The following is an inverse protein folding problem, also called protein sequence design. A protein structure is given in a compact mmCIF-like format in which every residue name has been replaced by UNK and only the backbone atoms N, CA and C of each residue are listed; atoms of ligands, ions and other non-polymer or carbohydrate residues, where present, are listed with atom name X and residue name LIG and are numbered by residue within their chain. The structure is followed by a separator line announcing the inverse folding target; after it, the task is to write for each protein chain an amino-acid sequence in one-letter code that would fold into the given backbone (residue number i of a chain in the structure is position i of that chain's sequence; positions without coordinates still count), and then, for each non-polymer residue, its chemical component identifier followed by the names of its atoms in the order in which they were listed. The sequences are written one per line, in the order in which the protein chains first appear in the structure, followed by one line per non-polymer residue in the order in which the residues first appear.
data_IF_857492128633
#
_entry.id   IF_857492128633
#
_cell.length_a   1.000
_cell.length_b   1.000
_cell.length_c   1.000
_cell.angle_alpha   90.00
_cell.angle_beta   90.00
_cell.angle_gamma   90.00
#
_symmetry.space_group_name_H-M   'P 1'
#
loop_
_entity.id
_entity.type
_entity.pdbx_description
1 polymer ?
#
# COMPACT_ATOMS: atom_id res chain seq x y z
N UNK A 1 26.30 -21.39 -13.97
CA UNK A 1 24.64 -21.70 -13.96
C UNK A 1 24.65 -22.48 -12.08
N UNK A 2 25.23 -22.88 -11.91
CA UNK A 2 24.78 -23.42 -10.67
C UNK A 2 25.22 -22.45 -9.12
N UNK A 3 26.49 -22.13 -9.20
CA UNK A 3 26.73 -20.64 -8.72
C UNK A 3 25.21 -19.62 -8.65
N UNK A 4 25.04 -19.46 -9.57
CA UNK A 4 23.95 -17.95 -10.26
C UNK A 4 22.93 -18.60 -8.93
N UNK A 5 22.32 -19.51 -9.38
CA UNK A 5 21.22 -20.06 -8.70
C UNK A 5 21.19 -20.63 -7.67
N UNK A 6 22.33 -20.92 -6.39
CA UNK A 6 22.32 -20.72 -5.60
C UNK A 6 22.52 -19.55 -4.88
N UNK A 7 22.97 -18.28 -5.54
CA UNK A 7 23.17 -16.93 -5.40
C UNK A 7 21.21 -16.71 -5.49
N UNK A 8 20.31 -16.93 -6.40
CA UNK A 8 19.16 -16.52 -6.56
C UNK A 8 18.64 -16.71 -5.18
N UNK A 9 18.68 -18.04 -5.13
CA UNK A 9 17.86 -18.96 -4.22
C UNK A 9 18.18 -18.76 -2.50
N UNK A 10 19.40 -17.38 -2.56
CA UNK A 10 20.02 -17.29 -1.21
C UNK A 10 20.59 -18.01 -0.23
N UNK A 11 21.09 -19.28 -1.09
CA UNK A 11 21.84 -20.08 0.38
C UNK A 11 22.81 -19.69 1.10
N UNK A 12 23.20 -20.19 1.88
CA UNK A 12 24.09 -19.45 2.95
C UNK A 12 25.46 -20.05 2.53
N UNK A 13 26.33 -19.20 3.04
CA UNK A 13 27.85 -20.07 2.73
C UNK A 13 28.17 -21.50 3.20
N UNK A 14 27.30 -21.83 4.29
CA UNK A 14 27.69 -22.94 4.92
C UNK A 14 27.29 -24.07 4.12
N UNK A 15 25.95 -23.85 3.71
CA UNK A 15 25.65 -24.74 2.37
C UNK A 15 26.10 -24.94 1.04
N UNK A 16 26.95 -23.50 0.84
CA UNK A 16 27.39 -23.33 -0.29
C UNK A 16 28.76 -22.46 -0.04
N UNK A 17 29.82 -22.95 0.00
CA UNK A 17 31.01 -22.34 0.30
C UNK A 17 31.47 -21.71 -0.79
N UNK A 18 31.68 -21.45 -2.18
CA UNK A 18 31.44 -21.55 -3.62
C UNK A 18 30.94 -20.16 -3.82
N UNK A 19 29.90 -19.63 -3.04
CA UNK A 19 29.33 -18.68 -3.05
C UNK A 19 29.86 -17.22 -2.16
N UNK A 20 30.93 -17.85 -1.54
CA UNK A 20 31.42 -16.52 -0.56
C UNK A 20 32.07 -15.25 -0.87
N UNK A 21 33.17 -15.82 -2.24
CA UNK A 21 33.54 -14.77 -2.38
C UNK A 21 32.11 -13.47 -3.54
N UNK A 22 31.42 -14.08 -3.71
CA UNK A 22 30.39 -12.96 -4.59
C UNK A 22 29.87 -12.41 -3.32
N UNK A 23 29.15 -13.38 -2.07
CA UNK A 23 28.72 -12.95 -0.92
C UNK A 23 29.13 -11.77 -0.06
N UNK A 24 30.28 -11.48 -0.31
CA UNK A 24 31.18 -10.22 0.70
C UNK A 24 31.41 -9.43 -0.37
N UNK A 25 30.78 -9.33 -1.59
CA UNK A 25 30.99 -7.80 -2.40
C UNK A 25 29.18 -7.96 -1.98
N UNK A 26 28.34 -7.93 -1.56
CA UNK A 26 26.75 -7.69 -2.05
C UNK A 26 26.62 -7.52 -0.72
N UNK A 27 26.48 -5.66 -0.32
CA UNK A 27 26.25 -5.28 1.18
C UNK A 27 25.01 -5.63 1.87
N UNK A 28 23.70 -5.86 0.48
CA UNK A 28 22.71 -6.20 1.55
C UNK A 28 22.36 -7.20 1.36
N UNK A 29 23.03 -8.52 1.56
CA UNK A 29 22.98 -9.60 1.43
C UNK A 29 22.00 -10.19 2.41
N UNK A 30 22.59 -9.52 3.45
CA UNK A 30 22.08 -9.55 4.94
C UNK A 30 20.45 -9.43 4.89
N UNK A 31 20.18 -8.48 4.40
CA UNK A 31 18.60 -8.07 4.13
C UNK A 31 18.15 -8.70 3.16
N UNK A 32 17.14 -9.69 3.67
CA UNK A 32 16.16 -9.98 2.52
C UNK A 32 15.55 -9.30 1.62
N UNK A 33 15.13 -8.21 2.33
CA UNK A 33 14.42 -7.12 1.37
C UNK A 33 14.86 -6.92 0.00
N UNK A 34 15.97 -6.40 0.55
CA UNK A 34 17.02 -5.34 -0.47
C UNK A 34 17.50 -6.67 -1.22
N UNK A 35 17.67 -8.07 -0.58
CA UNK A 35 18.47 -9.01 -1.34
C UNK A 35 17.02 -9.22 -2.72
N UNK A 36 15.82 -9.14 -2.36
CA UNK A 36 14.83 -9.67 -3.16
C UNK A 36 15.22 -8.88 -4.75
N UNK A 37 15.18 -7.76 -4.04
CA UNK A 37 15.40 -6.65 -5.28
C UNK A 37 16.29 -6.64 -5.96
N UNK A 38 17.44 -6.74 -5.57
CA UNK A 38 18.60 -7.46 -6.94
C UNK A 38 18.16 -8.82 -7.49
N UNK A 39 17.57 -9.77 -6.59
CA UNK A 39 17.51 -11.45 -7.34
C UNK A 39 16.76 -10.89 -8.17
N UNK A 40 15.32 -10.29 -8.41
CA UNK A 40 14.36 -9.55 -9.46
C UNK A 40 15.41 -8.91 -10.85
N UNK A 41 16.38 -7.71 -10.20
CA UNK A 41 17.23 -7.07 -11.23
C UNK A 41 18.53 -8.22 -11.97
N UNK A 42 18.41 -9.04 -11.00
CA UNK A 42 19.75 -9.80 -11.98
C UNK A 42 18.69 -10.56 -13.08
N UNK A 43 17.35 -11.51 -12.85
CA UNK A 43 16.69 -12.06 -13.68
C UNK A 43 16.71 -11.23 -14.64
N UNK A 44 15.89 -9.71 -14.69
CA UNK A 44 15.48 -9.05 -15.83
C UNK A 44 17.12 -8.72 -16.19
N UNK A 45 17.99 -8.67 -15.65
CA UNK A 45 19.21 -8.59 -16.34
C UNK A 45 19.67 -9.37 -17.25
N UNK A 46 19.41 -10.36 -17.20
CA UNK A 46 19.67 -11.60 -17.76
C UNK A 46 18.73 -11.34 -19.70
N UNK A 47 17.99 -10.72 -19.18
CA UNK A 47 16.73 -10.21 -20.45
C UNK A 47 17.16 -9.16 -21.37
N UNK A 48 17.92 -8.24 -20.42
CA UNK A 48 18.22 -6.85 -21.02
C UNK A 48 19.50 -6.41 -21.68
N UNK A 49 20.79 -7.56 -21.32
CA UNK A 49 22.37 -7.55 -21.46
C UNK A 49 22.46 -6.65 -20.15
N UNK A 50 22.18 -6.61 -19.00
CA UNK A 50 22.91 -6.38 -17.39
C UNK A 50 22.69 -4.83 -17.16
N UNK A 51 22.58 -4.07 -18.15
CA UNK A 51 22.28 -2.49 -18.43
C UNK A 51 21.21 -1.88 -17.22
N UNK A 52 21.29 -0.73 -16.69
CA UNK A 52 20.74 -0.23 -16.19
C UNK A 52 18.87 -0.06 -16.44
N UNK A 53 19.28 0.92 -17.65
CA UNK A 53 17.91 1.48 -17.73
C UNK A 53 17.09 0.12 -18.53
N UNK A 54 17.20 -0.46 -19.16
CA UNK A 54 16.00 -1.80 -19.57
C UNK A 54 15.67 -2.53 -18.50
N UNK A 55 16.31 -2.83 -17.73
CA UNK A 55 16.40 -3.46 -16.26
C UNK A 55 15.06 -2.15 -15.57
N UNK A 56 15.71 -1.60 -15.16
CA UNK A 56 14.54 -0.24 -14.87
C UNK A 56 13.02 -0.17 -15.66
N UNK A 57 13.06 -0.04 -17.21
CA UNK A 57 11.78 -0.05 -17.47
C UNK A 57 11.11 -1.79 -17.27
N UNK A 58 12.21 -2.73 -17.00
CA UNK A 58 11.31 -3.66 -16.30
C UNK A 58 10.58 -3.88 -15.45
N UNK A 59 11.22 -3.16 -14.73
CA UNK A 59 10.69 -2.47 -13.57
C UNK A 59 9.46 -2.10 -13.27
N UNK A 60 9.97 -0.59 -13.88
CA UNK A 60 8.45 0.05 -14.53
C UNK A 60 7.13 -0.36 -14.95
N UNK A 61 7.34 -1.18 -16.09
CA UNK A 61 6.68 -2.20 -16.51
C UNK A 61 5.70 -3.23 -15.45
N UNK A 62 6.49 -4.21 -14.91
CA UNK A 62 6.05 -4.65 -13.76
C UNK A 62 5.30 -4.20 -12.64
N UNK A 63 5.28 -2.96 -12.25
CA UNK A 63 4.74 -2.79 -11.58
C UNK A 63 3.25 -2.16 -11.87
N UNK A 64 3.22 -0.99 -12.99
CA UNK A 64 2.38 -0.71 -13.84
C UNK A 64 1.69 -2.28 -13.88
N UNK A 65 1.52 -2.74 -14.12
CA UNK A 65 0.76 -4.74 -14.39
C UNK A 65 -0.25 -4.24 -12.90
N UNK A 66 1.20 -4.60 -11.88
CA UNK A 66 0.04 -4.37 -10.41
C UNK A 66 -1.04 -2.92 -10.41
N UNK A 67 -0.39 -1.97 -10.57
CA UNK A 67 -1.18 -0.44 -10.59
C UNK A 67 -2.10 -0.54 -11.53
N UNK A 68 -2.19 -1.30 -13.20
CA UNK A 68 -3.46 -1.55 -13.84
C UNK A 68 -4.30 -2.33 -13.27
N UNK A 69 -4.06 -3.66 -12.51
CA UNK A 69 -4.74 -4.14 -11.81
C UNK A 69 -5.90 -4.04 -10.95
N UNK A 70 -4.81 -3.06 -9.89
CA UNK A 70 -5.85 -2.31 -8.76
C UNK A 70 -6.88 -1.25 -9.61
N UNK A 71 -6.25 -0.39 -10.47
CA UNK A 71 -7.28 0.60 -11.70
C UNK A 71 -8.65 -0.74 -11.66
N UNK A 72 -8.31 -1.13 -12.43
CA UNK A 72 -9.31 -2.37 -13.17
C UNK A 72 -10.11 -2.78 -11.77
N UNK A 73 -9.78 -2.92 -10.80
CA UNK A 73 -10.89 -3.37 -10.08
C UNK A 73 -11.67 -2.51 -9.25
N UNK A 74 -11.59 -1.11 -9.24
CA UNK A 74 -12.09 -0.35 -8.59
C UNK A 74 -12.98 0.35 -10.20
N UNK A 75 -12.47 0.47 -11.48
CA UNK A 75 -13.31 0.50 -12.36
C UNK A 75 -14.88 -0.33 -12.55
N UNK A 76 -14.33 -1.58 -12.11
CA UNK A 76 -15.42 -2.16 -12.34
C UNK A 76 -16.57 -2.44 -11.15
N UNK A 77 -16.12 -1.66 -9.83
CA UNK A 77 -17.01 -1.23 -8.59
C UNK A 77 -17.59 -0.46 -9.21
N UNK A 78 -16.62 0.60 -9.64
CA UNK A 78 -17.66 2.32 -9.84
C UNK A 78 -17.46 2.51 -11.24
N UNK A 79 -17.78 1.62 -12.70
CA UNK A 79 -17.47 1.68 -13.80
C UNK A 79 -17.39 3.23 -14.46
N UNK A 80 -18.94 4.48 -13.91
CA UNK A 80 -19.15 5.39 -13.84
C UNK A 80 -17.75 6.41 -13.84
N UNK A 81 -17.22 6.35 -13.18
CA UNK A 81 -15.83 7.08 -12.42
C UNK A 81 -14.56 6.97 -12.92
N UNK A 82 -14.50 5.54 -14.55
CA UNK A 82 -13.20 5.58 -14.34
C UNK A 82 -12.55 6.35 -15.12
N UNK A 83 -12.16 7.73 -15.35
CA UNK A 83 -11.81 9.03 -15.79
C UNK A 83 -11.03 8.94 -14.61
N UNK A 84 -11.92 9.21 -13.62
CA UNK A 84 -11.57 9.66 -11.69
C UNK A 84 -10.78 8.68 -11.36
N UNK A 85 -10.91 7.82 -11.60
CA UNK A 85 -9.92 6.60 -10.88
C UNK A 85 -8.94 6.40 -11.55
N UNK A 86 -8.62 6.90 -12.96
CA UNK A 86 -7.36 6.37 -13.56
C UNK A 86 -6.72 7.51 -12.97
N UNK A 87 -7.06 9.08 -12.89
CA UNK A 87 -6.26 10.06 -12.01
C UNK A 87 -5.98 9.51 -10.62
N UNK A 88 -6.68 8.41 -9.96
CA UNK A 88 -6.11 8.24 -8.50
C UNK A 88 -5.27 7.38 -8.59
N UNK A 89 -4.91 6.20 -9.36
CA UNK A 89 -3.70 5.14 -9.68
C UNK A 89 -3.61 5.00 -10.51
N UNK A 90 -2.90 5.79 -11.75
CA UNK A 90 -2.28 5.43 -12.67
C UNK A 90 -1.64 7.36 -12.41
N UNK A 91 -2.19 8.06 -12.05
CA UNK A 91 -1.35 9.70 -12.18
C UNK A 91 -0.73 10.53 -11.08
N UNK A 92 -0.66 10.03 -9.77
CA UNK A 92 -0.40 10.50 -8.45
C UNK A 92 1.33 10.23 -8.71
N UNK A 93 1.92 11.52 -8.82
CA UNK A 93 3.28 12.04 -9.33
C UNK A 93 4.00 11.05 -8.50
N UNK A 94 4.11 10.60 -6.91
CA UNK A 94 5.11 10.20 -5.87
C UNK A 94 4.62 8.71 -6.55
N UNK A 95 4.02 8.41 -6.69
CA UNK A 95 3.79 7.20 -7.05
C UNK A 95 3.92 6.57 -8.45
N UNK A 96 4.04 7.34 -9.55
CA UNK A 96 4.83 7.39 -10.22
C UNK A 96 5.76 7.26 -10.44
N UNK A 97 6.94 8.53 -9.84
CA UNK A 97 8.79 8.28 -9.69
C UNK A 97 8.97 7.04 -8.88
N UNK A 98 8.41 7.05 -7.83
CA UNK A 98 8.93 5.85 -6.87
C UNK A 98 8.93 4.51 -6.85
N UNK A 99 7.35 4.39 -7.82
CA UNK A 99 6.77 3.39 -7.77
C UNK A 99 7.47 2.36 -9.74
N UNK A 100 8.35 3.31 -10.17
CA UNK A 100 8.86 2.61 -11.69
C UNK A 100 10.32 2.66 -11.71
N UNK A 101 11.51 3.00 -10.63
CA UNK A 101 12.41 2.51 -10.60
C UNK A 101 13.23 1.04 -10.01
N UNK A 102 14.15 0.89 -10.10
CA UNK A 102 14.88 -0.62 -9.48
C UNK A 102 14.40 -0.04 -8.11
N UNK A 103 13.42 -0.10 -7.26
CA UNK A 103 13.09 0.02 -5.78
C UNK A 103 12.22 -1.11 -5.44
N UNK A 104 12.44 -1.30 -4.18
CA UNK A 104 11.61 -2.05 -2.87
C UNK A 104 10.02 -1.64 -3.34
N UNK A 105 9.45 -0.18 -3.02
CA UNK A 105 8.04 0.41 -3.57
C UNK A 105 7.95 -0.16 -5.06
N UNK A 106 8.69 -0.14 -5.75
CA UNK A 106 8.22 -0.55 -7.32
C UNK A 106 7.86 -2.20 -7.60
N UNK A 107 8.28 -3.08 -6.60
CA UNK A 107 7.86 -4.64 -5.83
C UNK A 107 6.09 -4.64 -5.10
N UNK A 108 6.27 -3.61 -4.24
CA UNK A 108 5.50 -3.23 -3.73
C UNK A 108 4.36 -2.77 -4.65
N UNK A 109 4.09 -1.82 -4.97
CA UNK A 109 3.22 -1.59 -6.16
C UNK A 109 2.82 -2.54 -6.91
N UNK A 110 3.54 -3.37 -7.40
CA UNK A 110 3.05 -4.32 -8.38
C UNK A 110 2.31 -5.75 -7.46
N UNK A 111 3.14 -6.01 -6.18
CA UNK A 111 2.38 -7.42 -5.34
C UNK A 111 1.04 -6.49 -4.72
N UNK A 112 0.97 -5.44 -4.36
CA UNK A 112 -0.47 -4.83 -3.59
C UNK A 112 -1.44 -4.22 -4.71
N UNK A 113 -1.26 -3.91 -5.61
CA UNK A 113 -1.92 -3.68 -6.94
C UNK A 113 -2.43 -5.61 -7.23
N UNK A 114 -2.02 -6.41 -7.60
CA UNK A 114 -2.21 -7.61 -7.80
C UNK A 114 -3.06 -8.26 -6.30
N UNK A 115 -2.76 -8.26 -5.23
CA UNK A 115 -3.24 -8.57 -4.10
C UNK A 115 -4.93 -8.17 -3.90
N UNK A 116 -4.82 -6.72 -4.36
CA UNK A 116 -6.36 -6.23 -3.97
C UNK A 116 -6.89 -6.91 -5.64
N UNK A 117 -6.54 -7.06 -6.51
CA UNK A 117 -7.75 -7.33 -7.63
C UNK A 117 -7.85 -9.30 -7.40
N UNK A 118 -6.73 -9.70 -6.89
CA UNK A 118 -7.02 -11.19 -7.09
C UNK A 118 -7.88 -11.58 -5.63
N UNK A 119 -7.65 -10.29 -4.27
CA UNK A 119 -8.77 -10.34 -3.39
C UNK A 119 -10.05 -10.26 -3.70
N UNK A 120 -10.54 -9.45 -5.01
CA UNK A 120 -11.80 -9.06 -5.16
C UNK A 120 -12.50 -10.18 -5.80
N UNK A 121 -11.58 -10.29 -6.87
CA UNK A 121 -11.77 -12.18 -7.97
C UNK A 121 -12.03 -13.29 -7.06
N UNK A 122 -11.36 -13.32 -5.84
CA UNK A 122 -11.89 -14.88 -4.72
C UNK A 122 -12.89 -14.37 -4.15
N UNK A 123 -12.95 -13.30 -3.31
CA UNK A 123 -14.10 -13.45 -2.36
C UNK A 123 -15.70 -12.46 -2.81
N UNK A 124 -15.48 -11.56 -3.85
CA UNK A 124 -16.53 -10.94 -4.56
C UNK A 124 -17.04 -11.67 -5.65
N UNK A 125 -16.02 -12.32 -6.44
CA UNK A 125 -16.21 -12.84 -7.89
C UNK A 125 -16.54 -14.34 -7.91
N UNK A 126 -16.36 -15.11 -6.46
CA UNK A 126 -16.23 -16.32 -6.08
C UNK A 126 -15.21 -16.93 -7.28
N UNK A 127 -14.25 -16.39 -8.28
CA UNK A 127 -13.52 -17.24 -8.65
C UNK A 127 -12.05 -17.96 -7.64
N UNK A 128 -12.43 -18.92 -7.66
CA UNK A 128 -11.22 -19.86 -7.19
C UNK A 128 -10.22 -20.37 -8.28
N UNK A 129 -9.90 -20.07 -8.98
CA UNK A 129 -9.11 -20.30 -10.05
C UNK A 129 -7.99 -20.48 -9.49
N UNK A 130 -6.77 -21.56 -10.17
CA UNK A 130 -5.62 -21.56 -9.41
C UNK A 130 -4.73 -20.47 -9.79
N UNK A 131 -4.72 -19.98 -11.08
CA UNK A 131 -4.20 -18.72 -11.39
C UNK A 131 -4.32 -17.69 -10.08
N UNK A 132 -5.71 -17.42 -9.50
CA UNK A 132 -6.01 -16.06 -9.15
C UNK A 132 -5.37 -16.62 -7.65
N UNK A 133 -5.70 -17.82 -6.99
CA UNK A 133 -4.86 -18.22 -6.09
C UNK A 133 -3.48 -18.24 -5.75
N UNK A 134 -2.99 -18.44 -6.53
CA UNK A 134 -0.95 -18.27 -6.82
C UNK A 134 -0.66 -16.81 -7.13
N UNK A 135 -1.47 -16.27 -8.07
CA UNK A 135 -1.41 -14.94 -7.76
C UNK A 135 -1.85 -14.03 -6.34
N UNK A 136 -2.47 -14.52 -5.78
CA UNK A 136 -2.73 -13.97 -4.39
C UNK A 136 -1.67 -14.32 -3.63
N UNK A 137 -1.47 -15.79 -3.74
CA UNK A 137 -0.25 -16.19 -2.39
C UNK A 137 1.08 -15.53 -3.00
N UNK A 138 1.28 -15.60 -4.19
CA UNK A 138 3.12 -14.59 -4.70
C UNK A 138 2.83 -13.50 -4.14
N UNK A 139 1.26 -12.17 -4.17
CA UNK A 139 1.73 -10.98 -4.21
C UNK A 139 1.88 -10.68 -2.42
N UNK A 140 0.79 -12.01 -1.60
CA UNK A 140 0.70 -11.58 -0.46
C UNK A 140 2.75 -11.69 0.27
N UNK A 141 2.81 -12.99 -0.58
CA UNK A 141 4.41 -12.79 -0.04
C UNK A 141 5.61 -12.33 -0.73
N UNK A 142 5.43 -11.51 -1.45
CA UNK A 142 5.78 -9.99 -2.05
C UNK A 142 6.06 -8.94 -1.00
N UNK A 143 4.61 -8.54 -0.67
CA UNK A 143 4.20 -7.66 0.39
C UNK A 143 4.98 -8.25 1.71
N UNK A 144 4.98 -8.81 1.76
CA UNK A 144 5.80 -9.75 3.00
C UNK A 144 7.54 -9.67 3.44
N UNK A 145 7.86 -10.12 2.32
CA UNK A 145 9.23 -10.13 2.14
C UNK A 145 9.76 -8.55 2.15
N UNK A 146 9.00 -7.35 1.01
CA UNK A 146 9.80 -6.52 1.02
C UNK A 146 9.18 -5.26 2.15
N UNK A 147 8.02 -5.50 2.37
CA UNK A 147 7.42 -4.28 3.54
C UNK A 147 6.24 -5.13 4.13
N UNK A 148 6.49 -5.65 5.06
CA UNK A 148 5.44 -6.36 6.04
C UNK A 148 4.48 -5.65 6.60
N UNK A 149 4.65 -3.88 7.09
CA UNK A 149 3.78 -3.07 7.83
C UNK A 149 3.03 -2.67 6.87
N UNK A 150 3.28 -2.91 5.25
CA UNK A 150 2.12 -2.85 4.16
C UNK A 150 0.53 -3.78 5.08
N UNK A 151 1.47 -5.12 5.39
CA UNK A 151 0.24 -6.33 5.88
C UNK A 151 -0.52 -5.60 6.98
N UNK A 152 0.34 -5.33 7.93
CA UNK A 152 -0.32 -4.95 9.46
C UNK A 152 -1.43 -3.94 8.93
N UNK A 153 -1.38 -3.21 7.69
CA UNK A 153 -2.35 -2.26 7.70
C UNK A 153 -3.27 -2.75 6.94
N UNK A 154 -3.02 -3.45 5.40
CA UNK A 154 -4.19 -4.33 4.92
C UNK A 154 -4.62 -5.58 5.47
N UNK A 155 -4.50 -6.48 6.36
CA UNK A 155 -4.92 -7.37 6.96
C UNK A 155 -6.63 -7.20 7.41
N UNK A 156 -6.21 -5.99 8.73
CA UNK A 156 -7.51 -5.49 9.31
C UNK A 156 -8.54 -4.69 8.59
N UNK A 157 -8.19 -3.88 7.64
CA UNK A 157 -8.84 -3.54 6.70
C UNK A 157 -9.67 -4.36 5.75
N UNK A 158 -9.15 -5.33 5.05
CA UNK A 158 -9.60 -6.54 4.55
C UNK A 158 -10.32 -6.98 5.61
N UNK A 159 -10.20 -7.39 6.63
CA UNK A 159 -11.10 -8.43 7.59
C UNK A 159 -12.64 -7.08 7.91
N UNK A 160 -12.35 -6.09 7.58
CA UNK A 160 -13.31 -5.01 8.42
C UNK A 160 -14.62 -5.44 6.81
N UNK A 161 -13.57 -5.30 5.44
CA UNK A 161 -13.79 -5.56 4.13
C UNK A 161 -14.93 -6.38 4.53
N UNK A 162 -14.49 -7.90 3.98
CA UNK A 162 -15.14 -8.85 4.20
C UNK A 162 -16.29 -8.91 5.16
N UNK A 163 -16.03 -8.81 6.54
CA UNK A 163 -17.36 -8.20 7.19
C UNK A 163 -18.31 -7.66 6.76
N UNK A 164 -18.05 -6.19 6.55
CA UNK A 164 -18.67 -5.27 6.14
C UNK A 164 -19.98 -6.03 4.25
N UNK A 165 -19.08 -6.47 3.45
CA UNK A 165 -19.74 -6.97 2.37
C UNK A 165 -20.67 -7.99 2.85
N UNK A 166 -20.05 -9.32 3.91
CA UNK A 166 -20.92 -10.09 3.83
C UNK A 166 -22.05 -10.04 4.92
N UNK A 167 -22.02 -8.81 6.36
CA UNK A 167 -22.80 -8.94 6.82
C UNK A 167 -24.01 -8.26 6.37
N UNK A 168 -23.66 -7.28 5.29
CA UNK A 168 -24.63 -6.59 4.79
C UNK A 168 -25.93 -7.89 3.62
N UNK A 169 -25.51 -8.91 3.83
CA UNK A 169 -26.69 -9.84 3.20
C UNK A 169 -27.52 -10.60 4.63
N UNK A 170 -26.88 -10.63 5.64
CA UNK A 170 -27.91 -11.19 6.61
C UNK A 170 -28.82 -10.43 6.80
N UNK A 171 -30.25 -10.83 6.86
CA UNK A 171 -31.59 -10.39 6.80
C UNK A 171 -31.37 -9.86 8.59
N UNK A 172 -31.49 -10.57 9.21
CA UNK A 172 -31.92 -11.16 10.42
C UNK A 172 -30.46 -10.34 11.49
N UNK A 173 -31.20 -9.73 12.07
CA UNK A 173 -30.10 -8.66 13.14
C UNK A 173 -29.89 -9.28 13.99
N UNK A 174 -30.25 -10.14 14.83
CA UNK A 174 -29.19 -11.03 15.40
C UNK A 174 -28.41 -12.41 14.71
N UNK A 175 -28.59 -12.35 13.74
CA UNK A 175 -27.84 -13.20 13.11
C UNK A 175 -26.24 -12.48 12.48
N UNK A 176 -26.64 -11.29 11.86
CA UNK A 176 -25.64 -10.56 11.81
C UNK A 176 -24.75 -10.16 13.04
N UNK A 177 -25.38 -9.97 14.18
CA UNK A 177 -24.68 -9.42 15.26
C UNK A 177 -23.39 -10.77 15.58
N UNK A 178 -23.85 -11.91 15.33
CA UNK A 178 -23.36 -13.26 16.03
C UNK A 178 -22.45 -13.62 14.97
N UNK A 179 -22.63 -13.20 13.37
CA UNK A 179 -21.44 -13.71 12.55
C UNK A 179 -20.66 -12.71 12.78
N UNK A 180 -20.57 -11.53 12.97
CA UNK A 180 -20.31 -10.09 12.94
C UNK A 180 -18.59 -10.52 14.16
N UNK A 181 -19.43 -10.69 15.23
CA UNK A 181 -18.85 -11.00 16.83
C UNK A 181 -17.79 -12.32 16.66
N UNK A 182 -18.25 -13.17 15.59
CA UNK A 182 -17.30 -14.72 15.57
C UNK A 182 -16.55 -14.42 14.79
N UNK A 183 -16.62 -13.19 13.37
CA UNK A 183 -15.38 -13.21 12.54
C UNK A 183 -14.77 -12.37 13.14
N UNK A 184 -14.80 -11.12 13.84
CA UNK A 184 -13.61 -10.36 14.76
C UNK A 184 -13.11 -11.33 15.61
N UNK A 185 -13.84 -12.27 16.26
CA UNK A 185 -13.51 -13.25 17.44
C UNK A 185 -12.17 -14.16 16.51
N UNK A 186 -12.53 -14.67 15.24
CA UNK A 186 -11.36 -16.09 14.37
C UNK A 186 -10.08 -14.21 13.51
N UNK A 187 -10.81 -13.62 13.00
CA UNK A 187 -10.01 -12.59 13.05
C UNK A 187 -8.31 -12.49 13.85
N UNK A 188 -9.46 -11.78 15.18
CA UNK A 188 -8.39 -11.55 16.02
C UNK A 188 -7.53 -12.33 16.60
N UNK A 189 -7.76 -13.82 16.80
CA UNK A 189 -7.45 -15.22 16.95
C UNK A 189 -6.52 -15.08 16.26
N UNK A 190 -6.47 -15.40 14.85
CA UNK A 190 -5.53 -15.44 13.32
C UNK A 190 -4.70 -14.63 13.61
N UNK A 191 -4.95 -13.31 13.70
CA UNK A 191 -3.93 -12.31 13.72
C UNK A 191 -2.98 -12.44 15.29
N UNK A 192 -3.48 -12.95 15.87
CA UNK A 192 -2.65 -13.09 16.95
C UNK A 192 -1.50 -14.23 17.17
N UNK A 193 -1.92 -15.40 16.47
CA UNK A 193 -1.10 -16.34 15.87
C UNK A 193 -0.51 -16.37 14.53
N UNK A 194 -0.49 -15.37 14.12
CA UNK A 194 0.00 -15.34 12.89
C UNK A 194 1.06 -14.37 13.56
N UNK A 195 0.86 -13.11 14.40
CA UNK A 195 2.20 -12.51 15.18
C UNK A 195 2.87 -12.98 15.98
N UNK A 196 2.63 -14.45 16.55
CA UNK A 196 3.23 -15.43 17.66
C UNK A 196 4.18 -16.46 16.40
N UNK A 197 3.66 -16.96 15.55
CA UNK A 197 4.24 -17.67 14.64
C UNK A 197 5.53 -16.81 13.94
N UNK A 198 5.23 -15.85 13.66
CA UNK A 198 6.01 -14.95 12.98
C UNK A 198 7.13 -13.84 13.93
N UNK A 199 7.00 -14.62 15.54
CA UNK A 199 7.36 -13.30 16.53
C UNK A 199 8.89 -13.21 16.36
N UNK A 200 9.47 -13.77 15.56
CA UNK A 200 11.39 -14.15 15.59
C UNK A 200 11.65 -13.30 14.37
N UNK A 201 10.55 -13.57 13.35
CA UNK A 201 11.10 -12.54 12.02
C UNK A 201 10.18 -11.20 11.94
N UNK A 202 8.94 -10.98 12.38
CA UNK A 202 8.21 -9.51 13.39
C UNK A 202 8.98 -9.26 14.32
N UNK A 203 10.12 -9.22 15.42
CA UNK A 203 10.25 -8.76 16.28
C UNK A 203 10.12 -7.66 16.08
N UNK A 204 10.62 -6.99 15.15
CA UNK A 204 10.45 -5.27 15.52
C UNK A 204 9.38 -5.20 15.16
N UNK A 205 8.45 -5.46 14.63
CA UNK A 205 6.82 -5.21 14.75
C UNK A 205 6.00 -6.24 15.66
N UNK A 206 6.54 -6.92 16.68
CA UNK A 206 5.39 -7.20 17.50
C UNK A 206 5.38 -6.19 18.33
N UNK A 207 3.95 -6.39 18.59
CA UNK A 207 3.02 -5.49 19.62
C UNK A 207 4.05 -5.01 20.56
N UNK A 208 5.13 -6.04 21.22
CA UNK A 208 5.74 -5.15 22.57
C UNK A 208 6.72 -4.22 22.06
N UNK A 209 7.34 -4.56 20.80
CA UNK A 209 8.66 -3.96 20.18
C UNK A 209 8.04 -2.79 19.20
N UNK A 210 6.97 -2.92 18.29
CA UNK A 210 6.85 -1.86 17.61
C UNK A 210 6.81 -0.49 17.77
N UNK A 211 6.69 0.45 18.99
CA UNK A 211 7.11 1.32 19.64
C UNK A 211 8.31 2.06 19.80
N UNK A 212 8.99 1.05 20.06
CA UNK A 212 10.66 0.66 20.04
C UNK A 212 10.93 1.23 18.66
N UNK A 213 10.48 0.31 17.76
CA UNK A 213 10.98 0.30 16.44
C UNK A 213 10.71 1.30 15.54
N UNK A 214 9.80 1.43 15.74
CA UNK A 214 9.01 3.19 15.50
C UNK A 214 9.90 4.49 15.94
N UNK A 215 10.43 4.32 17.40
CA UNK A 215 11.24 5.33 17.80
C UNK A 215 12.66 5.69 16.77
N UNK A 216 13.17 4.15 16.61
CA UNK A 216 14.59 3.49 16.60
C UNK A 216 15.08 4.03 15.05
N UNK A 217 13.69 3.96 14.12
CA UNK A 217 13.79 4.44 12.97
C UNK A 217 13.05 5.83 12.68
N UNK A 218 12.92 6.22 13.81
CA UNK A 218 12.25 7.93 13.57
C UNK A 218 13.70 8.67 13.91
N UNK A 219 14.54 8.20 14.52
CA UNK A 219 15.72 8.68 15.50
C UNK A 219 16.74 8.39 13.97
N UNK A 220 16.90 7.48 13.50
CA UNK A 220 17.81 7.16 12.90
C UNK A 220 17.60 7.86 11.28
N UNK A 221 16.44 8.20 11.26
CA UNK A 221 16.31 9.00 9.80
C UNK A 221 15.87 10.47 10.22
N UNK A 222 15.69 11.20 11.87
CA UNK A 222 16.24 12.42 12.07
C UNK A 222 17.71 12.66 11.37
N UNK A 223 18.40 12.00 12.09
CA UNK A 223 19.87 12.05 12.42
C UNK A 223 20.63 12.05 10.60
N UNK A 224 19.98 11.39 9.66
CA UNK A 224 20.63 11.17 8.35
C UNK A 224 19.63 12.39 7.90
N UNK A 225 18.83 12.82 8.06
CA UNK A 225 18.14 14.14 7.44
C UNK A 225 18.69 15.38 8.22
N UNK A 226 19.50 15.56 9.17
CA UNK A 226 19.90 16.37 9.87
C UNK A 226 21.66 16.76 9.04
N UNK A 227 21.88 14.99 8.98
CA UNK A 227 23.58 15.19 8.21
C UNK A 227 23.39 15.72 6.31
N UNK A 228 21.87 15.31 6.05
CA UNK A 228 22.21 15.69 4.83
C UNK A 228 21.12 17.08 4.31
N UNK A 229 21.31 18.28 5.22
CA UNK A 229 20.60 19.18 5.02
C UNK A 229 18.85 18.73 4.85
N UNK A 230 18.81 17.89 4.50
CA UNK A 230 17.19 17.21 4.38
C UNK A 230 16.13 18.47 5.69
N UNK A 231 14.86 18.27 4.76
CA UNK A 231 13.39 18.88 5.28
C UNK A 231 12.85 17.75 6.42
N UNK A 232 12.82 18.04 7.39
CA UNK A 232 12.12 16.67 8.24
C UNK A 232 10.76 17.73 9.02
N UNK A 233 10.69 16.83 10.01
CA UNK A 233 9.19 16.89 11.05
C UNK A 233 9.38 16.65 12.03
N UNK A 234 8.84 17.51 13.33
CA UNK A 234 8.88 16.71 14.29
C UNK A 234 7.56 16.37 14.76
N UNK A 235 7.11 15.19 15.60
CA UNK A 235 5.62 15.06 16.49
C UNK A 235 6.05 15.34 17.74
N UNK A 236 6.74 15.79 18.25
CA UNK A 236 7.10 15.53 19.66
C UNK A 236 7.17 14.43 20.15
N UNK A 237 8.26 14.40 21.63
CA UNK A 237 8.26 13.50 21.98
C UNK A 237 7.01 12.82 22.40
N UNK A 238 7.41 11.43 23.01
CA UNK A 238 5.81 10.58 23.33
C UNK A 238 6.71 9.48 23.87
N UNK A 239 6.22 8.51 24.56
CA UNK A 239 6.71 7.72 25.42
C UNK A 239 6.56 6.42 24.34
N UNK A 240 7.67 5.35 24.42
CA UNK A 240 7.73 4.60 23.27
C UNK A 240 6.46 3.15 23.61
N UNK A 241 5.98 3.49 23.97
CA UNK A 241 4.26 2.68 24.45
C UNK A 241 3.48 2.79 23.11
N UNK A 242 2.53 1.77 23.44
CA UNK A 242 1.31 1.56 21.92
C UNK A 242 0.31 3.13 22.46
N UNK A 243 0.32 2.83 23.79
CA UNK A 243 -0.23 4.48 24.41
C UNK A 243 0.10 6.01 23.86
N UNK A 244 1.16 5.93 23.92
CA UNK A 244 1.84 6.88 23.56
C UNK A 244 2.10 7.15 22.23
N UNK A 245 2.47 6.17 21.76
CA UNK A 245 1.98 6.57 20.31
C UNK A 245 0.24 6.88 19.41
N UNK A 246 -0.23 6.24 20.12
CA UNK A 246 -1.38 6.88 19.81
C UNK A 246 -2.37 7.67 19.92
N UNK A 247 -0.94 8.91 21.26
CA UNK A 247 -1.42 10.08 21.46
C UNK A 247 -1.05 10.73 20.29
N UNK A 248 0.05 10.39 19.44
CA UNK A 248 0.15 11.01 18.08
C UNK A 248 -0.44 10.75 17.06
N UNK A 249 -1.66 9.70 17.11
CA UNK A 249 -2.22 9.45 16.11
C UNK A 249 -2.67 10.45 14.70
N UNK A 250 -3.61 11.48 15.35
CA UNK A 250 -4.27 12.82 14.16
C UNK A 250 -2.90 13.38 13.40
N UNK A 251 -1.95 13.69 14.47
CA UNK A 251 -0.66 14.19 14.35
C UNK A 251 0.11 13.88 12.65
N UNK A 252 0.16 12.02 13.00
CA UNK A 252 0.96 11.33 12.08
C UNK A 252 0.27 11.04 10.79
N UNK A 253 -1.13 10.94 11.03
CA UNK A 253 -2.17 10.66 9.55
C UNK A 253 -1.98 11.82 8.93
N UNK A 254 -2.22 13.56 9.29
CA UNK A 254 -2.00 14.40 8.65
C UNK A 254 -0.93 14.70 8.28
N UNK A 255 0.36 14.97 8.84
CA UNK A 255 1.79 14.83 8.14
C UNK A 255 1.85 13.66 7.11
N UNK A 256 1.38 12.62 7.37
CA UNK A 256 1.57 11.63 5.95
C UNK A 256 0.50 11.94 4.72
N UNK A 257 -0.10 12.26 4.53
CA UNK A 257 -1.48 12.46 3.87
C UNK A 257 -1.49 13.98 3.15
N UNK A 258 -0.89 15.22 4.06
CA UNK A 258 -1.12 16.43 3.68
C UNK A 258 0.19 17.35 3.59
N UNK A 259 1.81 16.61 4.06
CA UNK A 259 2.52 17.30 4.49
C UNK A 259 4.13 16.50 3.49
N UNK A 260 5.01 17.31 2.76
CA UNK A 260 5.59 18.74 3.51
C UNK A 260 4.19 19.66 2.59
N UNK A 261 4.70 20.97 3.33
CA UNK A 261 4.11 22.53 2.68
C UNK A 261 5.14 22.57 2.09
N UNK A 262 4.42 23.62 0.75
CA UNK A 262 5.45 24.23 0.43
C UNK A 262 7.04 24.84 0.83
N UNK A 263 6.66 25.57 2.02
CA UNK A 263 7.94 25.87 2.95
C UNK A 263 8.51 25.48 3.90
N UNK A 264 8.50 24.00 3.71
CA UNK A 264 8.99 22.86 4.56
C UNK A 264 10.01 22.57 3.55
N UNK A 265 9.58 22.72 2.21
CA UNK A 265 11.04 21.22 0.99
C UNK A 265 12.16 23.13 1.03
N UNK A 266 12.82 21.90 0.97
CA UNK A 266 14.55 22.26 1.11
C UNK A 266 15.27 21.96 -0.44
N UNK A 267 14.32 21.00 -0.71
CA UNK A 267 15.19 20.31 -2.17
C UNK A 267 13.88 20.05 -3.10
N UNK A 268 14.01 20.30 -4.16
CA UNK A 268 13.27 20.24 -5.45
C UNK A 268 12.54 18.70 -5.33
N UNK A 269 12.58 18.03 -5.63
CA UNK A 269 11.63 16.83 -5.48
C UNK A 269 10.94 16.72 -4.26
N UNK A 270 11.33 17.46 -3.11
CA UNK A 270 10.38 17.83 -1.93
C UNK A 270 9.44 18.68 -2.07
N UNK A 271 9.67 19.98 -2.78
CA UNK A 271 8.99 20.74 -3.63
C UNK A 271 7.74 19.92 -4.17
N UNK A 272 8.13 18.83 -5.25
CA UNK A 272 6.83 18.66 -6.02
C UNK A 272 5.82 18.00 -4.71
N UNK A 273 6.64 16.52 -3.70
CA UNK A 273 5.69 16.29 -2.95
C UNK A 273 4.90 17.60 -2.14
N UNK A 274 5.78 18.17 -2.03
CA UNK A 274 4.51 18.99 -1.40
C UNK A 274 3.69 19.99 -2.36
N UNK A 275 3.64 20.08 -3.47
CA UNK A 275 2.21 20.57 -4.60
C UNK A 275 1.30 19.26 -4.66
N UNK A 276 2.13 18.14 -4.86
CA UNK A 276 1.14 16.81 -4.72
C UNK A 276 0.02 16.91 -3.33
N UNK A 277 0.83 17.43 -1.81
CA UNK A 277 0.39 17.50 -0.68
C UNK A 277 -0.90 18.42 -0.91
N UNK A 278 -0.53 19.67 -1.75
CA UNK A 278 -1.25 20.41 -1.60
C UNK A 278 -2.97 19.95 -2.61
N UNK A 279 -2.51 19.17 -3.49
CA UNK A 279 -3.73 18.75 -4.51
C UNK A 279 -4.60 17.72 -3.67
N UNK A 280 -4.00 16.76 -2.46
CA UNK A 280 -5.09 16.45 -1.11
C UNK A 280 -5.59 17.02 -0.26
N UNK A 281 -5.17 18.07 0.10
CA UNK A 281 -5.48 19.14 0.92
C UNK A 281 -6.91 19.38 0.02
N UNK A 282 -6.70 20.08 -1.00
CA UNK A 282 -7.60 20.74 -1.84
C UNK A 282 -8.66 19.53 -1.95
N UNK A 283 -8.82 18.34 -2.68
CA UNK A 283 -9.48 17.29 -2.87
C UNK A 283 -10.43 16.98 -1.58
N UNK A 284 -9.65 17.30 -0.40
CA UNK A 284 -9.98 16.53 1.14
C UNK A 284 -10.90 17.52 1.51
N UNK A 285 -10.59 19.08 1.24
CA UNK A 285 -11.06 19.65 1.61
C UNK A 285 -12.69 20.18 0.62
N UNK A 286 -12.87 19.77 -0.65
CA UNK A 286 -13.55 20.01 -1.28
C UNK A 286 -14.87 18.95 -1.41
N UNK A 287 -13.99 17.87 -1.11
CA UNK A 287 -15.25 16.47 -0.76
C UNK A 287 -16.15 16.30 0.82
N UNK A 288 -15.23 17.26 1.80
CA UNK A 288 -16.17 17.56 2.83
C UNK A 288 -16.84 18.92 2.63
N UNK A 289 -16.23 19.79 2.14
CA UNK A 289 -16.86 21.29 1.77
C UNK A 289 -18.57 21.17 0.89
N UNK A 290 -18.54 19.77 -0.24
CA UNK A 290 -19.82 19.60 -1.12
C UNK A 290 -20.87 18.93 -0.61
N UNK A 291 -20.53 18.12 0.22
CA UNK A 291 -21.34 16.80 0.76
C UNK A 291 -21.54 17.06 2.61
N UNK A 292 -21.13 18.04 3.35
CA UNK A 292 -20.83 18.30 4.52
C UNK A 292 -19.95 16.56 5.05
N UNK A 293 -19.37 17.09 6.40
CA UNK A 293 -18.87 15.74 7.34
C UNK A 293 -19.23 14.53 7.78
N UNK A 294 -20.76 14.95 8.14
CA UNK A 294 -21.63 13.80 8.58
C UNK A 294 -22.30 13.01 6.79
N UNK A 295 -22.58 13.31 6.03
CA UNK A 295 -22.76 12.51 4.96
C UNK A 295 -21.73 12.02 4.25
N UNK A 296 -20.78 12.71 4.55
CA UNK A 296 -18.97 12.18 3.72
C UNK A 296 -19.06 11.00 4.47
N UNK A 297 -18.89 10.47 5.70
CA UNK A 297 -18.79 9.51 6.64
C UNK A 297 -19.63 8.80 6.35
N UNK A 298 -20.56 9.01 6.45
CA UNK A 298 -21.97 8.07 6.51
C UNK A 298 -22.02 7.60 4.83
N UNK A 299 -21.82 8.25 3.71
CA UNK A 299 -21.18 7.26 2.71
C UNK A 299 -20.17 6.41 2.78
N UNK A 300 -18.77 6.99 3.40
CA UNK A 300 -17.51 6.37 3.83
C UNK A 300 -18.39 4.85 4.19
N UNK A 301 -18.69 5.13 5.70
CA UNK A 301 -19.40 3.34 6.71
C UNK A 301 -20.07 2.87 5.60
N UNK A 302 -21.20 3.66 4.69
CA UNK A 302 -22.43 2.70 4.18
C UNK A 302 -21.21 1.62 3.16
N UNK A 303 -20.61 1.87 2.36
CA UNK A 303 -19.96 1.59 1.36
C UNK A 303 -19.08 0.82 1.75
N UNK A 304 -18.40 -0.29 1.49
CA UNK A 304 -17.55 -1.56 2.35
C UNK A 304 -16.11 -1.17 1.64
N UNK A 305 -16.33 -0.85 0.19
CA UNK A 305 -15.25 -0.75 -0.83
C UNK A 305 -14.39 1.05 -0.32
N UNK A 306 -15.30 1.92 0.21
CA UNK A 306 -15.18 2.94 0.64
C UNK A 306 -14.30 3.21 1.95
N UNK A 307 -15.54 2.07 2.52
CA UNK A 307 -14.44 1.98 4.60
C UNK A 307 -13.44 1.23 4.29
N UNK A 308 -13.02 0.20 3.25
CA UNK A 308 -11.16 -0.56 3.04
C UNK A 308 -10.62 0.47 2.45
N UNK A 309 -11.00 1.69 1.68
CA UNK A 309 -9.77 2.71 1.66
C UNK A 309 -9.65 3.76 2.21
N UNK A 310 -10.43 3.99 3.34
CA UNK A 310 -10.23 4.45 4.27
C UNK A 310 -9.50 3.92 5.48
N UNK A 311 -9.86 2.74 5.91
CA UNK A 311 -9.36 2.07 7.37
C UNK A 311 -7.76 2.06 6.83
N UNK A 312 -7.76 1.49 5.20
CA UNK A 312 -6.21 0.57 4.75
C UNK A 312 -5.47 2.08 5.25
N UNK A 313 -5.81 3.25 4.24
CA UNK A 313 -5.12 4.53 4.24
C UNK A 313 -4.84 5.35 5.51
N UNK A 314 -5.86 5.01 6.60
CA UNK A 314 -5.82 5.61 7.67
C UNK A 314 -4.24 5.26 9.09
N UNK A 315 -4.92 3.87 8.74
CA UNK A 315 -3.92 2.97 9.75
C UNK A 315 -2.25 3.04 9.15
N UNK A 316 -2.48 2.91 7.51
CA UNK A 316 -1.29 3.09 6.94
C UNK A 316 -0.66 4.12 6.98
N UNK A 317 -0.89 5.65 6.68
CA UNK A 317 -0.75 6.83 7.10
C UNK A 317 0.05 7.11 8.96
N UNK A 318 -0.55 6.05 9.10
CA UNK A 318 -0.36 6.62 10.92
C UNK A 318 0.94 5.82 10.88
N UNK A 319 0.90 4.32 10.35
CA UNK A 319 2.66 3.71 11.01
C UNK A 319 3.36 4.41 10.00
N UNK A 320 3.33 5.19 8.72
CA UNK A 320 4.26 5.55 8.21
C UNK A 320 5.00 7.15 9.05
N UNK A 321 4.04 8.16 9.41
CA UNK A 321 3.83 9.17 9.95
C UNK A 321 4.34 9.14 11.33
N UNK A 322 4.59 7.72 12.28
CA UNK A 322 5.08 7.96 13.09
C UNK A 322 6.30 7.30 13.10
N UNK A 323 6.67 6.86 11.70
CA UNK A 323 7.96 6.01 11.72
C UNK A 323 9.22 7.12 10.77
N UNK A 324 8.46 8.12 10.25
CA UNK A 324 9.46 8.94 9.16
C UNK A 324 10.00 9.74 9.34
N UNK A 325 9.78 11.06 10.04
CA UNK A 325 10.45 11.83 10.48
C UNK A 325 10.80 12.91 9.12
N UNK A 326 11.40 12.51 8.03
CA UNK A 326 11.53 13.22 7.19
C UNK A 326 11.18 12.99 5.78
N UNK A 327 11.06 13.94 5.00
CA UNK A 327 9.64 14.14 4.26
C UNK A 327 10.27 13.42 2.99
N UNK A 328 11.67 13.22 2.85
CA UNK A 328 12.04 12.35 1.43
C UNK A 328 11.75 10.85 1.91
N UNK A 329 11.90 10.28 2.65
CA UNK A 329 11.43 9.11 3.33
C UNK A 329 9.83 8.81 3.29
N UNK A 330 9.19 9.87 4.11
CA UNK A 330 7.83 9.98 3.61
C UNK A 330 7.15 10.11 2.89
N UNK A 331 7.45 10.51 1.99
CA UNK A 331 7.00 10.82 0.44
C UNK A 331 7.04 9.54 -0.61
N UNK A 332 8.58 8.68 0.06
CA UNK A 332 8.74 7.65 -0.72
C UNK A 332 7.30 6.75 -0.49
N UNK A 333 7.77 6.29 1.70
CA UNK A 333 6.91 5.14 2.18
C UNK A 333 5.55 5.23 2.11
N UNK A 334 4.90 6.36 1.88
CA UNK A 334 3.34 7.04 1.76
C UNK A 334 2.86 6.59 0.76
N UNK A 335 3.69 5.72 -0.66
CA UNK A 335 2.52 5.94 -2.04
C UNK A 335 2.20 4.73 -2.08
N UNK A 336 1.97 3.81 -0.83
CA UNK A 336 0.89 2.28 -0.80
C UNK A 336 -0.88 3.07 -0.53
N UNK A 337 -0.82 4.19 -0.02
CA UNK A 337 -2.18 4.48 0.70
C UNK A 337 -2.34 5.52 -0.72
N UNK A 338 -1.43 6.63 -0.80
CA UNK A 338 -2.24 7.34 -1.85
C UNK A 338 -3.15 6.93 -2.82
N UNK A 339 -3.05 5.87 -3.48
CA UNK A 339 -4.52 5.64 -4.58
C UNK A 339 -5.86 5.19 -3.62
N UNK A 340 -5.76 4.88 -2.60
CA UNK A 340 -6.61 4.36 -1.84
C UNK A 340 -7.33 5.57 -0.86
N UNK A 341 -6.83 6.42 -0.63
CA UNK A 341 -7.24 7.47 -0.16
C UNK A 341 -7.97 8.76 -1.25
N UNK A 342 -6.99 9.05 -2.49
CA UNK A 342 -7.23 9.67 -3.61
C UNK A 342 -8.70 9.04 -3.84
N UNK A 343 -8.68 7.41 -4.67
CA UNK A 343 -10.48 7.14 -5.25
C UNK A 343 -10.90 7.14 -3.78
N UNK A 344 -11.18 7.34 -2.86
CA UNK A 344 -12.49 7.14 -1.75
C UNK A 344 -12.57 8.98 -1.74
N UNK A 345 -11.76 9.71 -1.90
CA UNK A 345 -12.01 11.40 -2.42
C UNK A 345 -12.56 11.42 -3.67
N UNK A 346 -12.10 10.87 -5.16
CA UNK A 346 -12.77 10.93 -5.98
C UNK A 346 -14.63 10.03 -6.22
N UNK A 347 -14.71 9.53 -5.85
CA UNK A 347 -15.76 8.69 -5.09
C UNK A 347 -16.87 9.48 -4.54
N UNK A 348 -16.43 10.52 -3.36
CA UNK A 348 -17.14 11.07 -2.71
C UNK A 348 -17.37 12.31 -3.06
N UNK A 349 -16.65 12.89 -4.27
CA UNK A 349 -16.93 13.94 -4.67
C UNK A 349 -18.13 13.51 -5.94
N UNK A 350 -17.74 12.34 -6.83
CA UNK A 350 -18.37 12.80 -8.06
C UNK A 350 -19.46 11.62 -8.49
N UNK A 351 -19.88 10.52 -7.24
CA UNK A 351 -20.41 8.95 -7.29
C UNK A 351 -22.36 9.28 -7.80
N UNK A 352 -22.42 10.77 -7.19
CA UNK A 352 -24.23 11.35 -7.47
C UNK A 352 -23.84 12.74 -8.07
N UNK A 353 -23.13 13.07 -9.05
CA UNK A 353 -22.72 13.73 -9.85
C UNK A 353 -23.75 14.49 -11.12
N UNK A 354 -24.13 15.54 -11.49
CA UNK A 354 -24.76 15.36 -12.42
C UNK A 354 -24.78 14.98 -13.92
N UNK A 355 -23.00 15.32 -14.08
CA UNK A 355 -22.39 14.77 -15.62
C UNK A 355 -22.47 13.30 -15.83
N UNK A 356 -23.05 12.11 -14.69
CA UNK A 356 -22.99 10.83 -14.74
C UNK A 356 -24.39 10.38 -15.05
N UNK A 357 -25.53 11.41 -15.82
CA UNK A 357 -26.89 11.16 -15.98
C UNK A 357 -26.45 11.33 -17.62
N UNK A 358 -25.83 12.34 -18.08
CA UNK A 358 -25.77 12.27 -19.66
C UNK A 358 -25.04 11.48 -20.30
N UNK A 359 -23.99 10.94 -19.54
CA UNK A 359 -22.90 9.56 -20.34
C UNK A 359 -23.61 8.16 -20.12
N UNK A 360 -24.23 7.96 -19.31
CA UNK A 360 -25.29 6.82 -18.92
C UNK A 360 -25.96 6.43 -20.23
N UNK A 361 -26.46 7.23 -20.50
CA UNK A 361 -27.76 7.35 -21.68
C UNK A 361 -26.89 6.39 -23.08
N UNK A 362 -25.77 7.61 -23.41
CA UNK A 362 -24.58 7.07 -24.42
C UNK A 362 -24.21 6.20 -24.64
N UNK A 363 -23.65 5.56 -23.50
CA UNK A 363 -22.35 4.54 -23.47
C UNK A 363 -22.93 3.21 -22.95
N UNK A 364 -23.85 2.90 -22.46
CA UNK A 364 -24.67 1.54 -22.31
C UNK A 364 -25.03 0.80 -23.07
N UNK A 365 -24.44 1.36 -24.56
CA UNK A 365 -24.68 0.49 -25.82
C UNK A 365 -23.36 0.02 -26.30
N UNK A 366 -22.03 0.73 -25.65
CA UNK A 366 -20.53 0.67 -26.62
C UNK A 366 -19.61 -0.26 -25.34
N UNK A 367 -19.44 -0.46 -24.34
CA UNK A 367 -18.94 -1.28 -23.42
C UNK A 367 -18.96 -2.93 -23.74
N UNK A 368 -17.97 -3.02 -24.59
CA UNK A 368 -18.08 -4.96 -24.67
C UNK A 368 -18.00 -5.39 -23.40
N UNK A 369 -18.69 -6.46 -22.68
CA UNK A 369 -18.72 -7.06 -21.97
C UNK A 369 -17.22 -7.93 -22.08
N UNK A 370 -16.40 -6.98 -20.87
CA UNK A 370 -15.33 -7.77 -21.05
C UNK A 370 -15.16 -9.19 -20.00
N UNK A 371 -15.75 -10.34 -20.62
CA UNK A 371 -15.89 -11.81 -19.67
C UNK A 371 -15.10 -12.63 -20.49
N UNK A 372 -14.36 -12.43 -21.27
CA UNK A 372 -13.40 -13.22 -22.12
C UNK A 372 -12.31 -12.86 -22.69
N UNK A 373 -10.83 -12.36 -21.95
CA UNK A 373 -9.94 -12.34 -22.78
C UNK A 373 -9.07 -12.35 -21.36
N UNK A 374 -8.27 -13.06 -20.91
CA UNK A 374 -7.35 -13.50 -20.16
C UNK A 374 -7.14 -14.41 -18.96
#
# INVERSE_FOLDING_TARGET
VSTWFKLLTRQSYFESPEVYPSIIRMWWYHDPASYAVGAIAAVFGLLSGTTYLPIALLFAYFSFTGVWAMYRTFVNIYPKLHKHLAIAFLFIPSTFVWGSAVFKDTICMFALGWMIYTTFRVFVNRDFSVRNLLLLALSFYLVYLIKIYILLAFVPALSIWLLTTYSSHIKTVGLRVISTLTFIGVASVGFFFFTQKFAEELNRYSLENIAATAATTRDYLAYVSEKQDGSGYDLGEFDPSIGGMITKFPQAVVVTLFRPFPWEARKVIIMLSALEALVFVYFTVQAFRRRGIVRSFGMIFKDPNLFFCFIFSIIFAFAVGISSYNFGSLSRYKIPCLPFYFSMLMVLLYKDGPELDQSAITNQKRLPKFQSAI
#
